data_IF_559453925762
#
_entry.id   IF_559453925762
#
_cell.length_a   1.000
_cell.length_b   1.000
_cell.length_c   1.000
_cell.angle_alpha   90.00
_cell.angle_beta   90.00
_cell.angle_gamma   90.00
#
_symmetry.space_group_name_H-M   'P 1'
#
loop_
_entity.id
_entity.type
_entity.pdbx_description
1 polymer ?
#
# COMPACT_ATOMS: atom_id res chain seq x y z
N UNK A 1 61.08 7.66 -0.90
CA UNK A 1 60.13 6.19 -0.34
C UNK A 1 58.78 6.69 -0.16
N UNK A 2 58.29 5.33 -1.09
CA UNK A 2 57.02 5.54 -1.21
C UNK A 2 56.33 4.87 -0.45
N UNK A 3 55.01 4.51 -0.17
CA UNK A 3 53.93 3.57 0.72
C UNK A 3 54.51 2.47 1.62
N UNK A 4 53.18 2.95 2.51
CA UNK A 4 52.57 1.86 2.89
C UNK A 4 51.14 2.57 3.69
N UNK A 5 50.38 3.40 2.97
CA UNK A 5 49.25 3.65 3.77
C UNK A 5 47.86 3.20 2.91
N UNK A 6 47.43 1.58 3.02
CA UNK A 6 46.17 1.24 2.54
C UNK A 6 45.82 -0.07 2.49
N UNK A 7 44.84 -0.61 2.75
CA UNK A 7 43.96 -1.87 3.25
C UNK A 7 44.22 -2.88 4.42
N UNK A 8 43.31 -1.37 5.49
CA UNK A 8 42.42 -2.77 6.48
C UNK A 8 40.88 -2.41 6.02
N UNK A 9 40.60 -2.58 4.78
CA UNK A 9 39.22 -2.27 5.04
C UNK A 9 38.67 -3.58 5.42
N UNK A 10 37.28 -3.27 6.66
CA UNK A 10 36.75 -4.34 7.09
C UNK A 10 36.33 -5.34 7.01
N UNK A 11 36.77 -6.36 6.23
CA UNK A 11 36.36 -7.55 5.10
C UNK A 11 34.95 -8.33 6.02
N UNK A 12 35.15 -8.39 7.45
CA UNK A 12 34.35 -8.79 8.34
C UNK A 12 32.81 -8.14 8.39
N UNK A 13 32.50 -6.67 7.70
CA UNK A 13 31.58 -6.13 7.56
C UNK A 13 30.20 -6.39 6.11
N UNK A 14 31.86 -6.76 4.91
CA UNK A 14 31.49 -7.50 3.94
C UNK A 14 30.60 -8.18 3.56
N UNK A 15 31.15 -9.14 4.22
CA UNK A 15 31.05 -10.70 4.42
C UNK A 15 29.88 -11.03 5.42
N UNK A 16 29.53 -10.60 6.24
CA UNK A 16 28.28 -10.37 7.07
C UNK A 16 26.93 -9.65 6.22
N UNK A 17 27.06 -8.29 5.64
CA UNK A 17 26.36 -8.08 4.47
C UNK A 17 26.45 -8.80 3.39
N UNK A 18 26.87 -9.68 3.06
CA UNK A 18 26.65 -10.40 1.65
C UNK A 18 25.58 -11.59 2.17
N UNK A 19 25.81 -11.91 3.67
CA UNK A 19 25.16 -12.93 4.16
C UNK A 19 23.88 -12.61 3.98
N UNK A 20 23.47 -11.07 4.34
CA UNK A 20 21.87 -10.97 4.73
C UNK A 20 21.75 -10.75 3.31
N UNK A 21 22.02 -10.44 2.50
CA UNK A 21 21.22 -10.09 0.91
C UNK A 21 21.25 -11.52 0.47
N UNK A 22 21.95 -12.52 1.09
CA UNK A 22 21.82 -13.60 0.36
C UNK A 22 20.65 -14.70 0.71
N UNK A 23 19.92 -14.43 1.91
CA UNK A 23 18.63 -14.84 2.71
C UNK A 23 17.68 -13.97 1.84
N UNK A 24 17.81 -12.94 0.87
CA UNK A 24 16.54 -12.37 0.06
C UNK A 24 16.75 -13.11 -1.50
N UNK A 25 15.43 -13.46 -1.58
CA UNK A 25 15.13 -14.09 -2.89
C UNK A 25 15.75 -13.12 -4.19
N UNK A 26 16.54 -13.64 -4.84
CA UNK A 26 16.55 -13.02 -6.28
C UNK A 26 15.80 -12.49 -7.21
N UNK A 27 15.62 -10.72 -7.53
CA UNK A 27 15.02 -10.04 -8.16
C UNK A 27 14.35 -10.99 -9.53
N UNK A 28 13.13 -11.03 -9.63
CA UNK A 28 12.57 -11.76 -10.87
C UNK A 28 12.82 -10.81 -12.09
N UNK A 29 13.42 -11.07 -12.65
CA UNK A 29 13.18 -10.10 -14.04
C UNK A 29 12.83 -10.58 -15.16
N UNK A 30 12.40 -11.95 -15.09
CA UNK A 30 12.51 -12.90 -16.48
C UNK A 30 11.00 -13.16 -16.73
N UNK A 31 10.35 -11.79 -16.12
CA UNK A 31 8.50 -12.20 -16.53
C UNK A 31 8.14 -10.96 -17.58
N UNK A 32 7.10 -10.58 -18.34
CA UNK A 32 6.67 -10.13 -18.99
C UNK A 32 6.84 -8.90 -18.88
N UNK A 33 6.64 -8.19 -17.52
CA UNK A 33 6.84 -7.37 -16.68
C UNK A 33 8.27 -6.60 -17.11
N UNK A 34 8.74 -7.28 -16.51
CA UNK A 34 10.54 -7.14 -16.76
C UNK A 34 10.98 -6.89 -18.01
N UNK A 35 10.74 -8.24 -19.03
CA UNK A 35 11.73 -7.94 -20.45
C UNK A 35 10.70 -7.37 -21.54
N UNK A 36 9.15 -7.15 -21.29
CA UNK A 36 8.37 -6.96 -22.15
C UNK A 36 7.83 -8.06 -23.82
N UNK A 37 8.61 -9.58 -23.17
CA UNK A 37 8.17 -10.32 -23.93
C UNK A 37 7.13 -11.13 -23.83
N UNK A 38 5.66 -11.18 -24.40
CA UNK A 38 4.69 -11.68 -24.34
C UNK A 38 5.28 -13.06 -24.63
N UNK A 39 5.98 -13.80 -24.75
CA UNK A 39 5.95 -15.66 -24.50
C UNK A 39 6.39 -15.46 -23.01
N UNK A 40 6.33 -14.96 -21.83
CA UNK A 40 7.25 -14.82 -20.58
C UNK A 40 5.71 -14.93 -20.12
N UNK A 41 6.39 -15.60 -18.78
CA UNK A 41 5.01 -15.47 -17.70
C UNK A 41 4.66 -14.12 -16.98
N UNK A 42 3.45 -13.67 -16.95
CA UNK A 42 2.97 -12.47 -15.76
C UNK A 42 3.94 -12.69 -14.32
N UNK A 43 4.15 -11.48 -14.01
CA UNK A 43 4.06 -11.28 -12.68
C UNK A 43 3.46 -12.04 -11.48
N UNK A 44 2.04 -11.46 -12.24
CA UNK A 44 0.79 -12.61 -10.88
C UNK A 44 0.70 -13.72 -11.19
N UNK A 45 0.90 -14.46 -12.77
CA UNK A 45 1.80 -16.17 -12.38
C UNK A 45 2.12 -16.52 -11.78
N UNK A 46 3.45 -15.64 -12.10
CA UNK A 46 5.09 -16.12 -11.05
C UNK A 46 4.67 -15.74 -9.55
N UNK A 47 4.11 -14.48 -9.32
CA UNK A 47 3.26 -14.62 -7.44
C UNK A 47 2.94 -15.78 -7.28
N UNK A 48 1.83 -16.00 -7.72
CA UNK A 48 0.95 -17.17 -7.13
C UNK A 48 1.77 -18.48 -7.51
N UNK A 49 2.85 -18.90 -8.07
CA UNK A 49 3.23 -19.99 -8.63
C UNK A 49 4.11 -20.01 -6.84
N UNK A 50 4.93 -18.94 -6.71
CA UNK A 50 5.66 -19.24 -6.05
C UNK A 50 5.05 -18.86 -4.63
N UNK A 51 3.74 -18.43 -3.89
CA UNK A 51 3.73 -18.86 -3.02
C UNK A 51 2.30 -19.80 -2.58
N UNK A 52 2.42 -20.64 -3.88
CA UNK A 52 1.48 -21.48 -4.10
C UNK A 52 -0.01 -21.13 -3.78
N UNK A 53 -0.34 -20.20 -4.34
CA UNK A 53 -1.92 -19.11 -4.81
C UNK A 53 -2.76 -19.59 -5.86
N UNK A 54 -3.80 -20.47 -5.48
CA UNK A 54 -4.62 -20.98 -6.72
C UNK A 54 -5.20 -20.13 -7.68
N UNK A 55 -5.26 -20.16 -8.84
CA UNK A 55 -6.20 -19.32 -9.76
C UNK A 55 -7.30 -18.85 -9.07
N UNK A 56 -7.89 -17.31 -9.09
CA UNK A 56 -8.79 -16.98 -8.86
C UNK A 56 -10.41 -18.03 -8.77
N UNK A 57 -11.44 -18.29 -8.78
CA UNK A 57 -12.15 -18.93 -8.84
C UNK A 57 -13.55 -17.98 -8.15
N UNK A 58 -14.24 -17.51 -8.94
CA UNK A 58 -15.60 -16.63 -8.62
C UNK A 58 -16.33 -17.56 -8.18
N UNK A 59 -17.09 -18.64 -8.57
CA UNK A 59 -17.99 -19.80 -8.47
C UNK A 59 -17.70 -20.32 -6.76
N UNK A 60 -16.45 -19.84 -6.32
CA UNK A 60 -16.60 -20.40 -5.06
C UNK A 60 -17.04 -19.65 -3.75
N UNK A 61 -17.72 -18.39 -4.27
CA UNK A 61 -17.98 -17.57 -3.65
C UNK A 61 -19.88 -17.65 -3.83
N UNK A 62 -20.42 -17.74 -2.66
CA UNK A 62 -22.23 -17.58 -3.18
C UNK A 62 -22.50 -16.22 -2.93
N UNK A 63 -21.63 -14.96 -2.84
CA UNK A 63 -22.15 -13.52 -2.83
C UNK A 63 -21.01 -12.95 -3.84
N UNK A 64 -21.96 -12.75 -4.84
CA UNK A 64 -21.27 -11.61 -5.85
C UNK A 64 -21.10 -10.66 -5.37
N UNK A 65 -21.53 -9.82 -4.78
CA UNK A 65 -21.59 -8.79 -4.18
C UNK A 65 -20.88 -8.69 -2.80
N UNK A 66 -19.93 -9.44 -2.34
CA UNK A 66 -19.31 -9.41 -1.24
C UNK A 66 -17.78 -9.18 -1.89
N UNK A 67 -16.88 -10.58 -2.03
CA UNK A 67 -15.48 -10.39 -2.81
C UNK A 67 -15.30 -10.43 -4.11
N UNK A 68 -16.28 -10.99 -4.76
CA UNK A 68 -15.97 -10.38 -6.19
C UNK A 68 -16.34 -9.45 -6.97
N UNK A 69 -17.20 -8.71 -6.41
CA UNK A 69 -17.41 -7.20 -6.80
C UNK A 69 -15.75 -6.55 -6.32
N UNK A 70 -15.92 -6.75 -5.01
CA UNK A 70 -14.43 -5.78 -4.50
C UNK A 70 -13.14 -5.99 -5.37
N UNK A 71 -13.43 -7.33 -5.71
CA UNK A 71 -11.79 -7.88 -6.29
C UNK A 71 -11.84 -7.55 -7.53
N UNK A 72 -13.12 -7.78 -8.29
CA UNK A 72 -13.39 -7.75 -9.88
C UNK A 72 -13.40 -6.08 -10.61
N UNK A 73 -12.97 -5.87 -11.27
CA UNK A 73 -13.24 -4.17 -11.19
C UNK A 73 -13.73 -4.22 -12.76
N UNK A 74 -14.59 -3.68 -13.06
CA UNK A 74 -15.30 -3.07 -14.26
C UNK A 74 -15.91 -1.76 -14.66
N UNK A 75 -15.74 -1.32 -15.77
CA UNK A 75 -16.46 0.08 -15.91
C UNK A 75 -17.89 -0.27 -16.45
N UNK A 76 -18.04 -1.81 -16.62
CA UNK A 76 -19.64 -2.33 -17.07
C UNK A 76 -19.88 -3.44 -16.26
N UNK A 77 -20.00 -3.41 -15.25
CA UNK A 77 -20.42 -4.43 -13.98
C UNK A 77 -22.03 -5.00 -13.97
N UNK A 78 -21.98 -6.09 -14.03
CA UNK A 78 -23.11 -6.75 -13.85
C UNK A 78 -24.14 -6.16 -13.06
N UNK A 79 -25.64 -6.22 -13.56
CA UNK A 79 -26.15 -5.45 -12.27
C UNK A 79 -25.95 -6.27 -10.42
N UNK A 80 -26.11 -5.24 -10.06
CA UNK A 80 -25.48 -5.41 -8.07
C UNK A 80 -24.11 -5.35 -8.13
N UNK A 81 -23.57 -5.24 -8.92
CA UNK A 81 -22.11 -5.06 -8.88
C UNK A 81 -21.69 -4.01 -8.71
N UNK A 82 -20.35 -3.25 -8.53
CA UNK A 82 -20.20 -1.66 -8.63
C UNK A 82 -19.48 -1.72 -9.70
N UNK A 83 -19.90 -0.32 -10.63
CA UNK A 83 -18.53 0.06 -11.59
C UNK A 83 -17.46 0.79 -11.15
N UNK A 84 -16.53 0.90 -11.64
CA UNK A 84 -15.39 1.60 -10.92
C UNK A 84 -14.37 0.87 -10.21
N UNK A 85 -13.53 1.66 -9.36
CA UNK A 85 -12.45 1.20 -8.45
C UNK A 85 -13.28 1.10 -6.95
N UNK A 86 -12.98 -0.08 -5.65
CA UNK A 86 -13.74 -0.57 -4.70
C UNK A 86 -12.80 -0.20 -3.16
N UNK A 87 -13.38 -0.33 -2.17
CA UNK A 87 -12.39 0.13 -1.28
C UNK A 87 -12.72 -0.90 0.24
N UNK A 88 -11.76 -1.51 0.80
CA UNK A 88 -12.27 -2.18 2.15
C UNK A 88 -11.60 -1.26 3.63
N UNK A 89 -11.83 -1.54 4.39
CA UNK A 89 -11.11 -1.52 5.67
C UNK A 89 -10.82 -3.29 6.58
N UNK A 90 -9.72 -3.52 6.61
CA UNK A 90 -9.71 -4.77 6.99
C UNK A 90 -8.96 -4.31 8.42
N UNK A 91 -9.91 -4.86 9.61
CA UNK A 91 -10.10 -4.39 10.91
C UNK A 91 -9.37 -5.31 11.75
N UNK A 92 -7.93 -5.72 12.42
CA UNK A 92 -7.35 -6.66 13.28
C UNK A 92 -6.22 -6.30 13.99
N UNK A 93 -5.96 -6.80 15.55
CA UNK A 93 -5.24 -6.76 16.43
C UNK A 93 -3.60 -7.09 15.84
N UNK A 94 -2.66 -6.85 15.91
CA UNK A 94 -1.24 -7.30 15.66
C UNK A 94 -1.05 -8.28 15.49
N UNK A 95 -0.07 -9.65 14.72
CA UNK A 95 0.06 -10.92 14.54
C UNK A 95 -1.41 -11.27 13.91
N UNK A 96 -2.36 -11.28 13.09
CA UNK A 96 -3.32 -11.89 12.97
C UNK A 96 -3.78 -11.76 11.27
N UNK A 97 -2.09 -11.30 10.73
CA UNK A 97 -2.19 -12.03 9.41
C UNK A 97 -2.47 -10.86 7.75
N UNK A 98 -2.78 -9.11 9.09
CA UNK A 98 -3.02 -8.59 7.99
C UNK A 98 -1.84 -7.73 6.50
N UNK A 99 -0.77 -8.20 7.08
CA UNK A 99 0.19 -7.66 6.19
C UNK A 99 0.32 -8.71 4.89
N UNK A 100 0.28 -10.15 5.31
CA UNK A 100 -0.31 -11.41 4.72
C UNK A 100 -1.38 -11.41 3.71
N UNK A 101 -2.67 -10.84 4.19
CA UNK A 101 -3.64 -10.51 3.52
C UNK A 101 -3.34 -9.12 2.20
N UNK A 102 -2.72 -8.52 2.80
CA UNK A 102 -2.11 -7.25 2.24
C UNK A 102 -1.69 -7.43 0.76
N UNK A 103 -0.12 -8.30 1.40
CA UNK A 103 0.03 -9.03 -0.26
C UNK A 103 -0.43 -10.31 -0.99
N UNK A 104 -1.14 -10.65 -0.73
CA UNK A 104 -2.36 -11.73 -1.33
C UNK A 104 -3.05 -10.81 -2.04
N UNK A 105 -3.78 -10.10 -1.44
CA UNK A 105 -4.43 -8.86 -2.53
C UNK A 105 -3.91 -8.42 -3.24
N UNK A 106 -2.75 -7.91 -3.43
CA UNK A 106 -2.02 -7.08 -4.10
C UNK A 106 -1.40 -8.22 -5.48
N UNK A 107 -1.78 -9.49 -4.88
CA UNK A 107 -1.39 -10.43 -5.89
C UNK A 107 -2.94 -10.61 -6.70
N UNK A 108 -3.53 -10.68 -6.09
CA UNK A 108 -4.85 -11.03 -6.96
C UNK A 108 -5.11 -9.92 -7.72
N UNK A 109 -5.04 -8.55 -7.63
CA UNK A 109 -5.20 -7.11 -8.42
C UNK A 109 -4.56 -7.42 -9.64
N UNK A 110 -3.38 -8.14 -9.54
CA UNK A 110 -2.28 -7.95 -10.60
C UNK A 110 -3.02 -9.05 -11.60
N UNK A 111 -3.82 -10.13 -11.12
CA UNK A 111 -4.24 -11.57 -11.36
C UNK A 111 -5.31 -10.82 -12.24
N UNK A 112 -6.37 -9.89 -11.55
CA UNK A 112 -7.92 -10.12 -12.10
C UNK A 112 -7.93 -9.05 -13.14
N UNK A 113 -7.44 -7.58 -12.93
CA UNK A 113 -7.21 -6.33 -13.01
C UNK A 113 -6.34 -5.55 -14.40
N UNK A 114 -4.83 -6.32 -13.79
CA UNK A 114 -3.47 -6.06 -14.66
C UNK A 114 -3.66 -5.23 -13.89
N UNK A 115 -3.62 -4.49 -12.85
CA UNK A 115 -3.85 -3.30 -12.30
C UNK A 115 -2.09 -2.48 -12.07
N UNK A 116 -2.11 -1.27 -11.77
CA UNK A 116 -1.07 -0.51 -10.93
C UNK A 116 -1.50 -0.79 -9.64
N UNK A 117 -0.46 -1.63 -8.79
CA UNK A 117 -1.06 -1.54 -7.72
C UNK A 117 0.25 -1.14 -6.43
N UNK A 118 -0.01 -0.66 -6.21
CA UNK A 118 0.77 0.88 -5.39
C UNK A 118 0.29 0.26 -3.54
N UNK A 119 1.58 -0.19 -3.16
CA UNK A 119 2.28 -0.11 -1.77
C UNK A 119 2.41 1.41 -1.24
N UNK A 120 1.86 1.86 -0.23
CA UNK A 120 2.06 2.84 0.51
C UNK A 120 3.46 2.64 1.22
N UNK A 121 5.00 2.77 0.60
CA UNK A 121 6.08 3.09 1.74
C UNK A 121 5.91 3.95 2.72
N UNK A 122 6.36 3.19 4.10
CA UNK A 122 6.56 4.10 5.31
C UNK A 122 8.00 3.48 5.89
N UNK A 123 8.98 4.62 6.11
CA UNK A 123 10.06 4.39 7.14
C UNK A 123 10.30 3.26 8.18
N UNK A 124 8.75 2.67 8.70
CA UNK A 124 9.52 1.94 9.47
C UNK A 124 8.69 0.35 9.59
N UNK A 125 7.99 0.26 7.88
CA UNK A 125 7.46 -0.83 7.81
C UNK A 125 7.90 -1.02 6.49
N UNK A 126 7.81 -2.43 5.94
CA UNK A 126 8.69 -3.20 5.21
C UNK A 126 7.93 -4.34 4.95
N UNK A 127 6.17 -4.28 5.32
CA UNK A 127 5.27 -5.46 5.49
C UNK A 127 4.99 -6.21 3.87
N UNK A 128 5.27 -5.29 2.97
CA UNK A 128 5.66 -5.85 1.37
C UNK A 128 6.68 -6.65 0.67
N UNK A 129 7.89 -6.69 1.44
CA UNK A 129 9.16 -7.41 0.83
C UNK A 129 8.76 -8.73 1.53
N UNK A 130 7.63 -9.64 1.01
CA UNK A 130 7.51 -11.15 0.40
C UNK A 130 7.36 -11.06 -1.22
N UNK A 131 6.99 -10.06 -1.84
CA UNK A 131 7.20 -9.05 -3.01
C UNK A 131 8.28 -8.90 -3.56
N UNK A 132 8.95 -8.61 -2.48
CA UNK A 132 10.35 -7.71 -3.51
C UNK A 132 11.03 -7.90 -4.52
N UNK A 133 11.00 -9.40 -4.83
CA UNK A 133 11.47 -9.86 -6.11
C UNK A 133 10.82 -9.37 -7.44
N UNK A 134 9.87 -8.57 -7.21
CA UNK A 134 8.49 -8.04 -8.13
C UNK A 134 8.68 -6.59 -8.08
N UNK A 135 8.99 -6.15 -6.92
CA UNK A 135 8.76 -4.49 -6.74
C UNK A 135 9.76 -3.87 -7.54
N UNK A 136 9.03 -2.53 -8.06
CA UNK A 136 9.26 -1.43 -8.83
C UNK A 136 9.41 -0.26 -7.62
N UNK A 137 10.57 -0.15 -7.06
CA UNK A 137 10.68 -0.04 -5.95
C UNK A 137 10.93 2.37 -5.97
N UNK A 138 10.00 2.74 -5.98
CA UNK A 138 9.84 4.09 -6.46
C UNK A 138 10.57 5.30 -5.09
N UNK A 139 11.35 5.77 -5.41
CA UNK A 139 11.49 6.84 -4.29
C UNK A 139 11.82 8.59 -4.88
N UNK A 140 11.53 9.40 -4.34
CA UNK A 140 12.10 11.01 -4.76
C UNK A 140 13.28 10.92 -5.52
N UNK A 141 13.27 11.78 -6.56
CA UNK A 141 14.32 12.29 -6.88
C UNK A 141 15.49 13.14 -6.18
N UNK A 142 16.26 12.94 -6.05
CA UNK A 142 17.49 14.50 -5.40
C UNK A 142 17.06 14.11 -3.97
N UNK A 143 16.30 13.37 -3.10
CA UNK A 143 16.16 13.33 -1.51
C UNK A 143 17.38 12.12 -1.48
N UNK A 144 17.99 12.58 -0.13
CA UNK A 144 18.84 11.52 0.68
C UNK A 144 18.38 10.46 1.02
N UNK A 145 18.71 9.41 0.78
CA UNK A 145 17.94 8.21 1.17
C UNK A 145 19.11 6.72 1.84
N UNK A 146 18.77 6.41 3.27
CA UNK A 146 19.10 5.69 3.81
C UNK A 146 18.42 4.25 3.99
N UNK A 147 18.99 3.28 3.13
CA UNK A 147 18.11 2.06 3.16
C UNK A 147 19.17 1.02 4.62
N UNK A 148 18.40 0.14 5.40
CA UNK A 148 19.01 -0.33 6.19
C UNK A 148 18.38 -1.72 6.82
N UNK A 149 19.17 -3.05 6.83
CA UNK A 149 18.32 -3.36 7.24
C UNK A 149 18.27 -4.46 8.74
N UNK A 150 17.16 -4.34 9.48
CA UNK A 150 17.36 -4.34 10.47
C UNK A 150 16.81 -6.00 11.11
N UNK A 151 17.26 -6.89 11.62
CA UNK A 151 17.33 -7.95 12.29
C UNK A 151 15.75 -8.09 13.30
N UNK A 152 15.15 -9.28 13.48
CA UNK A 152 14.21 -9.53 14.27
C UNK A 152 14.59 -9.53 15.32
N UNK A 153 15.79 -10.06 15.80
CA UNK A 153 16.44 -9.68 17.28
C UNK A 153 17.08 -8.43 16.98
N UNK A 154 16.65 -7.82 18.06
CA UNK A 154 17.09 -6.48 18.86
C UNK A 154 18.66 -6.07 18.60
N UNK A 155 19.12 -7.56 18.80
CA UNK A 155 20.90 -7.78 19.81
C UNK A 155 21.62 -7.77 17.98
N UNK A 156 21.07 -8.17 17.38
CA UNK A 156 22.26 -7.78 15.84
C UNK A 156 21.84 -6.85 15.06
N UNK A 157 23.44 -5.87 14.88
CA UNK A 157 23.95 -5.24 14.42
C UNK A 157 22.97 -4.96 12.82
N UNK A 158 22.40 -3.70 12.64
CA UNK A 158 21.92 -3.30 11.33
C UNK A 158 22.62 -3.49 10.36
N UNK A 159 22.29 -3.51 9.14
CA UNK A 159 23.28 -3.38 8.02
C UNK A 159 22.77 -2.16 7.32
N UNK A 160 24.03 -1.44 6.66
CA UNK A 160 23.83 -0.46 5.43
C UNK A 160 24.20 -0.67 4.45
N UNK A 161 22.79 -0.42 4.36
CA UNK A 161 22.96 -0.56 2.31
C UNK A 161 23.22 0.68 1.50
N UNK A 162 23.99 1.13 0.51
CA UNK A 162 23.66 2.35 -0.30
C UNK A 162 22.31 2.19 -1.81
N UNK A 163 22.43 2.82 -2.31
CA UNK A 163 20.70 2.42 -2.80
C UNK A 163 21.18 1.72 -3.95
N UNK A 164 22.12 1.83 -4.30
CA UNK A 164 22.28 0.97 -5.87
C UNK A 164 22.45 -0.84 -5.40
N UNK A 165 21.91 -1.09 -4.31
CA UNK A 165 22.28 -2.45 -3.35
C UNK A 165 20.71 -2.62 -2.97
N UNK A 166 20.50 -2.07 -3.03
CA UNK A 166 18.47 -2.41 -2.84
C UNK A 166 18.10 -3.13 -4.24
N UNK A 167 18.75 -3.07 -5.21
CA UNK A 167 18.43 -3.93 -6.70
C UNK A 167 18.85 -4.95 -6.29
N UNK A 168 19.82 -5.44 -5.31
CA UNK A 168 19.91 -6.76 -4.44
C UNK A 168 18.53 -7.66 -4.32
N UNK A 169 17.60 -6.86 -3.76
CA UNK A 169 16.54 -6.88 -2.76
C UNK A 169 15.26 -6.82 -3.52
N UNK A 170 15.16 -5.57 -4.27
CA UNK A 170 14.05 -5.44 -5.21
C UNK A 170 14.17 -5.35 -6.52
N UNK A 171 13.83 -5.30 -7.64
CA UNK A 171 13.37 -5.71 -8.91
C UNK A 171 14.00 -4.17 -9.67
N UNK A 172 14.01 -3.31 -9.35
CA UNK A 172 14.50 -1.97 -9.72
C UNK A 172 13.74 -0.63 -8.68
N UNK A 173 14.87 0.28 -8.74
CA UNK A 173 14.91 1.16 -8.04
C UNK A 173 14.16 2.68 -8.97
N UNK A 174 13.53 2.87 -9.00
CA UNK A 174 13.11 4.10 -9.68
C UNK A 174 13.03 5.70 -9.28
N UNK A 175 13.13 6.67 -9.94
CA UNK A 175 13.29 7.80 -8.94
C UNK A 175 12.13 8.97 -9.77
N UNK A 176 11.19 9.66 -9.09
CA UNK A 176 10.14 9.99 -9.30
C UNK A 176 10.43 11.67 -9.25
N UNK A 177 9.71 12.55 -9.55
CA UNK A 177 9.84 14.12 -9.31
C UNK A 177 8.67 14.69 -8.78
N UNK A 178 7.28 14.32 -8.61
CA UNK A 178 6.15 15.01 -8.40
C UNK A 178 5.09 13.86 -8.34
N UNK A 179 3.86 13.81 -7.74
CA UNK A 179 2.92 12.87 -8.12
C UNK A 179 2.71 12.84 -9.58
N UNK A 180 2.39 13.81 -10.34
CA UNK A 180 1.97 13.63 -11.74
C UNK A 180 3.09 12.91 -12.64
N UNK A 181 4.53 13.18 -12.28
CA UNK A 181 5.68 12.19 -13.16
C UNK A 181 5.34 10.67 -12.38
N UNK A 182 4.95 10.17 -11.31
CA UNK A 182 4.78 9.11 -10.82
C UNK A 182 3.97 8.74 -11.58
N UNK A 183 2.40 8.96 -11.50
CA UNK A 183 1.63 8.41 -12.50
C UNK A 183 1.36 8.34 -14.17
N UNK A 184 1.78 8.85 -14.31
CA UNK A 184 1.90 9.04 -15.93
C UNK A 184 2.83 8.41 -16.51
N UNK A 185 4.38 8.01 -15.44
CA UNK A 185 5.32 7.75 -16.81
C UNK A 185 5.81 6.28 -16.14
N UNK A 186 5.97 7.22 -14.31
CA UNK A 186 6.51 5.20 -13.49
C UNK A 186 5.76 4.00 -13.16
N UNK A 187 4.50 4.33 -13.22
CA UNK A 187 3.25 3.59 -12.49
C UNK A 187 2.82 3.08 -13.37
N UNK A 188 3.11 1.22 -14.00
CA UNK A 188 2.68 0.08 -14.69
C UNK A 188 1.44 -0.98 -14.88
N UNK A 189 0.89 -1.24 -15.93
CA UNK A 189 0.25 -2.15 -15.36
C UNK A 189 0.57 -3.26 -15.02
N UNK A 190 0.03 -4.18 -14.31
CA UNK A 190 0.59 -5.47 -13.84
C UNK A 190 1.56 -5.25 -13.25
N UNK A 191 2.14 -4.43 -12.39
CA UNK A 191 3.42 -4.27 -11.29
C UNK A 191 2.78 -4.10 -10.45
N UNK A 192 3.66 -4.27 -9.42
CA UNK A 192 3.38 -4.24 -8.09
C UNK A 192 4.97 -3.26 -7.61
N UNK A 193 4.21 -1.37 -7.16
CA UNK A 193 5.44 -0.60 -6.86
C UNK A 193 4.92 -0.45 -5.33
N UNK A 194 6.63 -0.20 -4.84
CA UNK A 194 6.25 0.44 -3.35
C UNK A 194 6.47 1.99 -3.54
N UNK A 195 5.95 2.60 -2.90
CA UNK A 195 5.98 4.11 -3.27
C UNK A 195 6.33 4.70 -1.91
N UNK A 196 8.06 5.23 -1.69
CA UNK A 196 8.10 6.17 -0.30
C UNK A 196 7.52 7.77 -0.89
N UNK A 197 6.79 8.57 -0.31
CA UNK A 197 6.44 9.98 -0.31
C UNK A 197 7.51 10.52 -0.54
N UNK A 198 7.04 12.18 -0.87
CA UNK A 198 8.67 13.08 -0.85
C UNK A 198 8.33 13.78 0.00
N UNK A 199 9.41 13.86 1.18
CA UNK A 199 9.16 14.30 2.21
C UNK A 199 9.36 16.02 1.81
N UNK A 200 9.83 16.46 0.28
CA UNK A 200 10.26 17.78 0.03
C UNK A 200 8.55 18.75 -0.37
N UNK A 201 7.46 17.54 -0.35
CA UNK A 201 6.26 17.92 -0.81
C UNK A 201 6.12 18.71 -2.42
N UNK A 202 7.27 18.30 -3.05
CA UNK A 202 7.57 18.68 -4.52
C UNK A 202 5.98 18.07 -5.48
N UNK A 203 5.73 19.50 -6.22
CA UNK A 203 4.49 19.31 -6.95
C UNK A 203 3.03 19.18 -6.21
N UNK A 204 2.82 19.31 -4.64
CA UNK A 204 1.72 18.58 -4.14
C UNK A 204 0.57 19.66 -4.12
N UNK A 205 1.58 21.11 -4.02
CA UNK A 205 0.43 22.69 -3.90
C UNK A 205 -0.46 22.83 -5.08
N UNK A 206 0.66 22.72 -6.47
CA UNK A 206 0.25 22.78 -7.46
C UNK A 206 -0.41 21.88 -8.31
N UNK A 207 -0.84 20.61 -7.30
CA UNK A 207 -1.68 19.53 -7.83
C UNK A 207 -2.70 20.03 -7.47
N UNK A 208 -2.88 20.77 -6.12
CA UNK A 208 -4.00 21.21 -5.14
C UNK A 208 -4.84 22.13 -5.92
N UNK A 209 -3.53 23.22 -5.92
CA UNK A 209 -4.15 24.53 -7.11
C UNK A 209 -4.89 24.52 -8.41
N UNK A 210 -4.53 23.34 -9.36
CA UNK A 210 -4.65 23.47 -10.32
C UNK A 210 -6.16 22.54 -10.46
N UNK A 211 -6.62 22.14 -9.28
CA UNK A 211 -7.45 21.31 -9.04
C UNK A 211 -9.07 21.86 -8.94
N UNK A 212 -9.96 21.92 -10.28
CA UNK A 212 -11.00 23.09 -10.40
C UNK A 212 -12.01 23.32 -9.50
N UNK A 213 -12.31 21.69 -8.66
CA UNK A 213 -13.41 21.76 -7.59
C UNK A 213 -12.18 21.92 -5.97
N UNK A 214 -11.83 22.89 -6.10
CA UNK A 214 -10.88 22.93 -4.80
C UNK A 214 -12.21 23.37 -3.80
N UNK A 215 -12.27 21.85 -2.95
CA UNK A 215 -13.26 21.97 -2.23
C UNK A 215 -12.85 22.60 -0.58
N UNK A 216 -11.69 22.46 -0.38
CA UNK A 216 -11.07 22.56 1.16
C UNK A 216 -10.41 24.05 0.83
N UNK A 217 -10.06 24.93 1.95
CA UNK A 217 -9.69 25.69 1.53
C UNK A 217 -8.60 25.99 2.85
N UNK A 218 -7.11 26.22 2.18
CA UNK A 218 -5.69 26.38 3.14
C UNK A 218 -5.85 27.04 4.22
N UNK A 219 -5.93 26.70 5.39
CA UNK A 219 -6.03 26.73 7.00
C UNK A 219 -5.23 28.45 7.03
N UNK A 220 -5.69 29.88 7.66
CA UNK A 220 -5.53 31.10 7.71
C UNK A 220 -4.28 31.37 8.24
N UNK A 221 -3.52 30.39 8.69
CA UNK A 221 -2.42 30.60 9.41
C UNK A 221 -1.43 30.06 9.02
N UNK A 222 -1.52 29.36 7.49
CA UNK A 222 -0.64 29.05 6.08
C UNK A 222 -1.16 29.56 5.05
N UNK A 223 0.32 29.66 4.02
CA UNK A 223 0.10 30.10 2.79
C UNK A 223 -0.20 29.05 1.79
N UNK A 224 0.32 28.02 2.02
CA UNK A 224 0.20 26.56 1.42
C UNK A 224 -0.67 25.60 1.87
N UNK A 225 -1.53 24.47 1.36
CA UNK A 225 -2.22 23.50 2.21
C UNK A 225 -0.99 22.32 2.24
N UNK A 226 -0.52 22.31 1.11
CA UNK A 226 0.87 21.35 1.15
C UNK A 226 2.79 22.38 1.35
N UNK A 227 3.35 22.24 2.13
CA UNK A 227 4.59 22.85 1.95
C UNK A 227 5.45 22.27 2.53
N UNK A 228 6.79 22.59 2.69
CA UNK A 228 8.06 22.06 2.45
C UNK A 228 8.32 21.80 3.52
N UNK A 229 8.66 20.82 4.77
CA UNK A 229 8.43 20.42 6.05
C UNK A 229 6.99 19.97 6.97
N UNK A 230 6.02 19.79 5.78
CA UNK A 230 4.65 18.87 6.36
C UNK A 230 5.06 17.67 6.60
N UNK A 231 4.74 16.78 7.04
CA UNK A 231 5.09 15.36 7.83
C UNK A 231 4.51 14.55 6.63
N UNK A 232 5.69 13.57 5.66
CA UNK A 232 6.06 13.17 4.55
C UNK A 232 4.82 12.25 4.33
N UNK A 233 4.16 11.57 4.50
CA UNK A 233 2.62 11.14 5.10
C UNK A 233 1.74 12.24 4.36
N UNK A 234 1.56 13.60 4.31
CA UNK A 234 0.93 14.08 3.86
C UNK A 234 1.05 14.68 2.31
N UNK A 235 1.83 13.60 1.76
CA UNK A 235 1.94 13.42 0.10
C UNK A 235 1.11 12.60 -0.15
N UNK A 236 0.80 11.58 -0.47
CA UNK A 236 -0.36 10.45 -0.14
C UNK A 236 -2.04 11.53 -0.63
N UNK A 237 -2.08 12.34 0.15
CA UNK A 237 -3.26 13.31 -0.12
C UNK A 237 -3.25 14.35 -1.35
N UNK A 238 -2.45 14.52 -1.65
CA UNK A 238 -1.72 15.32 -2.92
C UNK A 238 -2.12 14.34 -3.88
N UNK A 239 -1.06 13.05 -3.60
CA UNK A 239 -1.06 12.27 -4.97
C UNK A 239 -2.32 11.42 -5.34
N UNK A 240 -3.45 11.01 -4.13
CA UNK A 240 -4.65 10.65 -4.11
C UNK A 240 -5.51 11.99 -5.18
N UNK A 241 -5.52 12.74 -5.31
CA UNK A 241 -5.97 13.64 -5.75
C UNK A 241 -5.17 13.96 -7.18
N UNK A 242 -3.91 14.46 -7.88
CA UNK A 242 -3.43 13.88 -8.91
C UNK A 242 -3.88 12.68 -9.69
N UNK A 243 -4.64 11.41 -8.96
CA UNK A 243 -4.73 10.38 -9.87
C UNK A 243 -6.27 10.62 -10.19
N UNK A 244 -6.97 11.38 -9.56
CA UNK A 244 -8.64 11.95 -9.78
C UNK A 244 -8.25 12.97 -11.15
N UNK A 245 -7.15 14.00 -11.12
CA UNK A 245 -7.05 15.37 -12.12
C UNK A 245 -6.66 14.97 -12.64
N UNK A 246 -5.27 14.76 -13.04
CA UNK A 246 -4.32 14.38 -13.87
C UNK A 246 -4.47 12.88 -14.92
N UNK A 247 -5.29 11.93 -14.44
CA UNK A 247 -4.88 10.73 -14.99
C UNK A 247 -3.15 9.99 -14.93
N UNK A 248 -3.60 9.07 -15.52
CA UNK A 248 -3.69 8.31 -16.39
C UNK A 248 -4.95 7.45 -15.81
N UNK A 249 -5.87 7.40 -16.15
CA UNK A 249 -7.14 6.37 -15.55
C UNK A 249 -7.20 5.25 -15.71
N UNK A 250 -5.86 4.33 -15.44
CA UNK A 250 -5.92 2.85 -15.27
C UNK A 250 -6.53 2.85 -13.98
N UNK A 251 -7.08 1.43 -13.98
CA UNK A 251 -7.18 0.57 -13.03
C UNK A 251 -5.86 0.33 -12.08
N UNK A 252 -6.21 1.11 -11.12
CA UNK A 252 -4.77 1.23 -9.81
C UNK A 252 -5.62 0.92 -8.49
N UNK A 253 -4.88 -0.18 -7.89
CA UNK A 253 -5.07 -0.05 -6.30
C UNK A 253 -3.94 0.56 -5.71
N UNK A 254 -4.76 1.50 -4.73
CA UNK A 254 -3.81 1.81 -3.42
C UNK A 254 -3.77 1.13 -2.40
N UNK A 255 -2.72 0.13 -1.63
CA UNK A 255 -3.09 -0.44 -0.41
C UNK A 255 -2.35 0.60 0.57
N UNK A 256 -2.98 0.81 1.97
CA UNK A 256 -2.58 1.40 2.97
C UNK A 256 -2.45 0.34 4.06
N UNK A 257 -1.30 0.17 4.19
CA UNK A 257 -0.74 -0.47 5.61
C UNK A 257 -0.91 0.91 6.75
N UNK A 258 -1.98 0.49 7.58
CA UNK A 258 -1.85 1.14 8.79
C UNK A 258 -2.29 2.79 8.15
N UNK A 259 -3.39 2.11 7.73
CA UNK A 259 -4.52 4.13 7.57
C UNK A 259 -4.44 4.46 8.63
N UNK A 260 -4.83 4.75 9.57
CA UNK A 260 -4.57 5.43 10.56
C UNK A 260 -3.74 6.53 10.89
N UNK A 261 -2.57 5.81 10.58
CA UNK A 261 -1.47 6.71 10.33
C UNK A 261 -1.53 8.03 9.44
N UNK A 262 -1.92 7.74 8.15
CA UNK A 262 -2.87 8.81 7.43
C UNK A 262 -3.92 9.68 7.99
N UNK A 263 -4.40 9.00 7.88
CA UNK A 263 -5.88 9.64 8.06
C UNK A 263 -6.32 9.59 9.97
N UNK A 264 -5.47 10.01 10.65
CA UNK A 264 -5.64 9.39 12.02
C UNK A 264 -7.21 10.52 12.56
N UNK A 265 -8.04 9.49 13.77
CA UNK A 265 -9.07 9.84 14.08
C UNK A 265 -8.68 11.50 15.02
N UNK A 266 -7.60 11.61 15.87
CA UNK A 266 -6.98 12.40 16.02
C UNK A 266 -6.87 13.73 15.31
N UNK A 267 -6.91 13.92 13.79
CA UNK A 267 -6.66 14.83 12.92
C UNK A 267 -7.51 16.09 13.41
N UNK A 268 -6.71 17.42 13.68
CA UNK A 268 -7.68 18.84 14.05
C UNK A 268 -6.62 19.67 13.16
N UNK A 269 -7.30 20.89 13.14
CA UNK A 269 -6.71 21.79 12.81
C UNK A 269 -5.61 22.47 12.99
N UNK A 270 -4.73 21.86 12.83
CA UNK A 270 -2.88 22.32 13.62
C UNK A 270 -2.37 22.76 12.45
N UNK A 271 -0.58 22.84 13.27
CA UNK A 271 -0.06 23.58 11.86
C UNK A 271 0.51 23.08 10.42
N UNK A 272 0.06 22.14 10.27
CA UNK A 272 0.16 21.55 9.09
C UNK A 272 -1.05 21.10 8.06
N UNK A 273 -2.15 21.59 8.72
CA UNK A 273 -3.23 21.62 7.88
C UNK A 273 -3.85 19.99 7.62
N UNK A 274 -3.57 19.32 8.64
CA UNK A 274 -3.24 17.46 8.83
C UNK A 274 -5.40 17.71 8.13
N UNK A 275 -6.03 17.96 8.93
CA UNK A 275 -7.75 18.28 9.03
C UNK A 275 -8.36 18.16 7.64
N UNK A 276 -7.62 19.59 7.08
CA UNK A 276 -7.93 20.00 5.75
C UNK A 276 -7.28 18.52 4.96
N UNK A 277 -6.20 18.53 5.11
CA UNK A 277 -6.44 17.51 4.29
C UNK A 277 -6.70 15.79 4.29
N UNK A 278 -7.42 15.78 5.39
CA UNK A 278 -8.23 14.34 5.69
C UNK A 278 -9.62 14.81 4.58
N UNK A 279 -9.92 16.12 5.28
CA UNK A 279 -11.43 16.38 4.25
C UNK A 279 -11.23 16.45 2.74
N UNK A 280 -9.59 16.79 2.23
CA UNK A 280 -9.60 16.58 1.13
C UNK A 280 -9.63 15.26 0.43
N UNK A 281 -9.21 14.26 1.30
CA UNK A 281 -9.04 13.26 0.69
C UNK A 281 -10.58 12.36 0.90
N UNK A 282 -11.49 12.60 2.06
CA UNK A 282 -12.74 12.31 1.75
C UNK A 282 -13.72 12.84 0.77
N UNK A 283 -13.29 14.01 0.09
CA UNK A 283 -14.25 14.44 -0.86
C UNK A 283 -13.49 13.68 -2.25
N UNK A 284 -12.09 13.78 -2.18
CA UNK A 284 -11.88 13.29 -3.65
C UNK A 284 -12.09 11.33 -3.23
N UNK A 285 -12.02 10.63 -2.06
CA UNK A 285 -12.68 9.47 -2.25
C UNK A 285 -13.72 9.08 -3.39
N UNK A 286 -14.64 9.49 -3.60
CA UNK A 286 -15.92 9.30 -4.43
C UNK A 286 -15.25 9.19 -5.72
N UNK A 287 -14.34 10.23 -6.14
CA UNK A 287 -13.64 9.98 -7.40
C UNK A 287 -12.96 9.36 -7.78
N UNK A 288 -12.24 8.87 -6.95
CA UNK A 288 -11.00 8.21 -6.58
C UNK A 288 -11.69 6.82 -7.19
N UNK A 289 -13.12 6.01 -7.14
CA UNK A 289 -13.67 4.69 -7.26
C UNK A 289 -14.10 5.59 -9.03
N UNK A 290 -14.64 6.60 -9.76
CA UNK A 290 -14.83 6.68 -10.93
C UNK A 290 -14.02 7.11 -11.75
N UNK A 291 -12.77 6.74 -11.43
CA UNK A 291 -11.28 6.83 -11.98
C UNK A 291 -10.67 5.90 -12.00
N UNK A 292 -11.22 4.68 -11.24
CA UNK A 292 -10.47 3.29 -11.16
C UNK A 292 -9.37 3.26 -10.20
N UNK A 293 -9.49 4.09 -9.77
CA UNK A 293 -8.52 3.68 -8.11
C UNK A 293 -9.37 3.39 -7.04
N UNK A 294 -9.09 1.83 -6.34
CA UNK A 294 -9.16 1.44 -5.38
C UNK A 294 -8.77 1.15 -4.39
N UNK A 295 -8.93 1.28 -2.96
CA UNK A 295 -8.03 1.55 -1.44
C UNK A 295 -8.37 1.03 -0.77
N UNK A 296 -7.21 -0.24 -0.64
CA UNK A 296 -7.27 -1.15 0.46
C UNK A 296 -6.43 -0.78 1.58
N UNK A 297 -7.19 -0.71 2.66
CA UNK A 297 -6.80 -0.22 4.16
C UNK A 297 -6.85 -0.87 5.04
N UNK A 298 -5.97 -0.47 5.16
CA UNK A 298 -5.93 -1.74 7.02
C UNK A 298 -5.45 -1.04 8.43
N UNK A 299 -5.81 -1.76 9.57
CA UNK A 299 -5.94 -0.78 10.72
C UNK A 299 -6.01 -2.11 11.56
N UNK A 300 -5.06 -1.22 12.76
CA UNK A 300 -5.29 -2.52 14.24
C UNK A 300 -6.40 -1.65 14.60
N UNK A 301 -7.15 -1.06 14.66
CA UNK A 301 -8.54 0.00 15.04
C UNK A 301 -9.34 0.10 14.23
N UNK A 302 -10.53 0.44 14.00
CA UNK A 302 -11.48 0.85 13.20
C UNK A 302 -11.32 2.64 13.49
N UNK A 303 -11.69 2.75 14.71
CA UNK A 303 -11.60 3.85 16.11
C UNK A 303 -10.63 4.55 15.69
N UNK A 304 -9.11 3.94 14.68
CA UNK A 304 -8.27 5.18 15.06
C UNK A 304 -8.07 5.66 13.79
N UNK A 305 -8.95 5.55 12.82
CA UNK A 305 -9.47 6.29 11.40
C UNK A 305 -10.34 7.03 11.68
N UNK A 306 -10.12 7.76 10.82
CA UNK A 306 -10.71 9.33 10.74
C UNK A 306 -12.51 8.79 10.66
N UNK A 307 -13.38 9.62 11.05
CA UNK A 307 -14.43 9.45 11.07
C UNK A 307 -15.22 9.82 9.31
N UNK A 308 -14.67 10.69 9.07
CA UNK A 308 -14.96 11.25 7.65
C UNK A 308 -14.27 10.03 6.58
N UNK A 309 -13.42 9.24 6.91
CA UNK A 309 -12.85 8.52 5.93
C UNK A 309 -13.95 6.91 6.17
N UNK A 310 -13.93 6.04 7.43
CA UNK A 310 -14.91 5.79 7.81
C UNK A 310 -16.50 5.67 7.09
N UNK A 311 -16.81 6.73 7.22
CA UNK A 311 -18.43 6.78 5.89
C UNK A 311 -18.11 6.98 4.99
N UNK A 312 -16.91 7.13 3.96
CA UNK A 312 -16.99 6.25 2.64
C UNK A 312 -16.83 4.66 2.69
N UNK A 313 -16.03 4.14 3.65
CA UNK A 313 -15.24 2.79 2.91
C UNK A 313 -17.06 1.84 3.30
N UNK A 314 -16.55 0.92 2.30
CA UNK A 314 -17.85 0.25 1.39
C UNK A 314 -18.06 -1.46 1.88
N UNK A 315 -16.42 -1.99 1.92
CA UNK A 315 -16.27 -3.25 2.36
C UNK A 315 -16.01 -3.35 3.82
N UNK A 316 -15.94 -4.08 4.28
CA UNK A 316 -15.30 -4.46 5.50
C UNK A 316 -14.37 -5.83 5.98
N UNK A 317 -13.40 -5.87 6.17
CA UNK A 317 -12.37 -7.32 6.57
C UNK A 317 -12.40 -7.27 8.16
N UNK A 318 -13.17 -8.10 8.47
CA UNK A 318 -13.19 -8.83 10.18
C UNK A 318 -11.52 -9.83 10.45
N UNK A 319 -10.47 -8.99 10.53
CA UNK A 319 -9.34 -10.46 10.88
C UNK A 319 -9.66 -11.57 12.04
N UNK A 320 -8.89 -12.40 12.29
CA UNK A 320 -9.12 -13.41 12.77
C UNK A 320 -9.01 -12.82 14.65
N UNK A 321 -9.49 -13.17 15.48
CA UNK A 321 -9.30 -13.46 16.89
C UNK A 321 -9.86 -12.15 17.76
N UNK A 322 -10.73 -11.41 16.91
CA UNK A 322 -11.84 -10.40 17.54
C UNK A 322 -12.84 -10.27 17.23
N UNK A 323 -14.01 -9.92 17.58
CA UNK A 323 -15.38 -10.75 17.55
C UNK A 323 -15.76 -9.41 15.99
N UNK A 324 -16.44 -9.96 15.18
CA UNK A 324 -17.39 -9.18 14.28
C UNK A 324 -18.47 -8.24 15.17
N UNK A 325 -18.72 -7.31 14.29
CA UNK A 325 -20.28 -6.70 14.50
C UNK A 325 -21.42 -7.30 14.40
N UNK A 326 -22.39 -7.03 15.32
CA UNK A 326 -23.48 -7.44 15.34
C UNK A 326 -24.52 -6.84 15.02
N UNK A 327 -24.29 -5.28 15.58
CA UNK A 327 -25.19 -4.77 15.60
C UNK A 327 -24.70 -3.05 14.69
N UNK A 328 -25.46 -2.66 14.08
CA UNK A 328 -25.28 -1.30 12.97
C UNK A 328 -24.34 0.03 13.99
N UNK A 329 -24.31 -0.02 15.68
CA UNK A 329 -23.82 0.81 15.82
C UNK A 329 -22.33 0.47 16.22
N UNK A 330 -22.09 -0.98 15.79
CA UNK A 330 -20.80 -1.05 15.84
C UNK A 330 -19.92 -0.43 15.34
N UNK A 331 -20.50 -0.02 14.22
CA UNK A 331 -19.57 0.40 12.64
C UNK A 331 -20.34 2.01 12.09
N UNK A 332 -18.90 2.77 11.84
CA UNK A 332 -19.28 3.81 11.41
C UNK A 332 -19.27 3.74 9.82
N UNK A 333 -20.91 4.57 9.43
CA UNK A 333 -20.48 4.34 7.60
C UNK A 333 -21.85 3.26 6.78
N UNK A 334 -22.36 2.48 8.08
CA UNK A 334 -23.06 1.01 7.96
C UNK A 334 -24.74 1.69 8.79
N UNK A 335 -25.52 1.19 7.91
CA UNK A 335 -26.78 1.51 8.77
C UNK A 335 -27.22 0.28 9.04
N UNK A 336 -26.87 -1.30 8.66
CA UNK A 336 -27.10 -2.51 8.41
C UNK A 336 -26.05 -3.38 8.86
N UNK A 337 -26.15 -4.53 9.30
CA UNK A 337 -25.23 -5.42 9.94
C UNK A 337 -25.92 -7.30 9.73
N UNK A 338 -25.30 -7.65 8.40
CA UNK A 338 -25.78 -8.75 8.03
C UNK A 338 -25.87 -9.89 9.09
N UNK A 339 -24.57 -10.25 10.04
CA UNK A 339 -24.42 -11.03 11.22
C UNK A 339 -25.13 -10.75 12.24
N UNK A 340 -25.53 -11.73 12.28
CA UNK A 340 -26.70 -11.69 14.11
C UNK A 340 -25.64 -13.20 15.11
N UNK A 341 -24.62 -13.11 14.70
CA UNK A 341 -23.48 -13.86 15.84
C UNK A 341 -22.12 -13.36 15.69
N UNK A 342 -21.10 -14.01 16.64
CA UNK A 342 -19.76 -13.40 16.58
C UNK A 342 -19.28 -14.78 15.90
N UNK A 343 -18.40 -15.28 14.47
CA UNK A 343 -17.71 -15.59 14.09
C UNK A 343 -16.63 -15.42 13.79
N UNK A 344 -15.47 -14.60 14.09
CA UNK A 344 -14.26 -14.52 14.25
C UNK A 344 -13.24 -14.62 14.91
N UNK A 345 -13.80 -14.35 16.11
CA UNK A 345 -13.24 -14.61 17.33
C UNK A 345 -12.41 -16.22 17.46
N UNK A 346 -13.03 -16.58 16.95
CA UNK A 346 -12.71 -18.26 16.78
C UNK A 346 -11.95 -18.75 15.82
N UNK A 347 -12.10 -17.67 15.02
CA UNK A 347 -11.22 -17.71 13.22
C UNK A 347 -9.62 -18.34 13.03
N UNK A 348 -9.02 -19.37 12.95
CA UNK A 348 -7.59 -19.21 12.44
C UNK A 348 -7.34 -18.23 12.12
N UNK A 349 -5.91 -17.70 12.15
CA UNK A 349 -5.24 -16.69 11.14
C UNK A 349 -4.87 -17.08 9.66
N UNK A 350 -4.85 -16.54 8.65
CA UNK A 350 -5.10 -16.89 7.54
C UNK A 350 -6.54 -17.04 6.88
N UNK A 351 -7.58 -16.67 7.70
CA UNK A 351 -9.28 -16.96 7.46
C UNK A 351 -9.70 -15.46 7.83
N UNK A 352 -10.52 -15.13 7.61
CA UNK A 352 -11.30 -13.14 7.57
C UNK A 352 -12.78 -13.66 7.00
N UNK A 353 -13.11 -12.72 7.61
CA UNK A 353 -15.16 -12.50 7.07
C UNK A 353 -14.67 -10.80 6.44
N UNK A 354 -15.13 -11.08 5.35
CA UNK A 354 -15.52 -9.80 4.18
C UNK A 354 -17.30 -9.71 4.25
N UNK A 355 -17.46 -8.47 4.49
CA UNK A 355 -18.97 -7.65 4.28
C UNK A 355 -19.16 -6.51 4.19
N UNK A 356 -20.36 -6.62 3.47
CA UNK A 356 -21.23 -5.33 3.17
C UNK A 356 -22.46 -5.06 4.38
N UNK A 357 -23.11 -3.97 3.97
CA UNK A 357 -24.46 -3.87 5.14
C UNK A 357 -25.25 -5.06 4.73
N UNK A 358 -25.26 -5.54 3.77
CA UNK A 358 -26.65 -6.37 3.14
C UNK A 358 -25.53 -8.31 2.99
N UNK A 359 -24.49 -8.54 2.69
CA UNK A 359 -23.99 -9.87 2.72
C UNK A 359 -22.41 -10.09 3.34
N UNK A 360 -22.64 -11.10 4.08
CA UNK A 360 -20.87 -11.46 4.43
C UNK A 360 -20.68 -12.77 4.14
N UNK A 361 -19.57 -12.67 3.79
CA UNK A 361 -18.87 -14.15 3.21
C UNK A 361 -17.53 -14.36 4.20
N UNK A 362 -17.03 -15.29 4.34
CA UNK A 362 -15.76 -16.15 4.69
C UNK A 362 -14.69 -16.33 4.16
N UNK A 363 -13.77 -15.96 3.87
CA UNK A 363 -12.66 -16.94 3.15
C UNK A 363 -10.83 -16.73 3.61
N UNK A 364 -10.17 -17.20 3.21
CA UNK A 364 -9.11 -17.95 3.24
C UNK A 364 -8.10 -17.27 2.49
N UNK A 365 -6.44 -16.89 3.09
CA UNK A 365 -5.14 -17.06 2.09
C UNK A 365 -4.11 -17.63 2.51
N UNK A 366 -3.03 -18.07 2.01
CA UNK A 366 -2.09 -18.77 2.61
C UNK A 366 -1.32 -17.58 2.95
N UNK A 367 -0.51 -17.91 3.93
CA UNK A 367 0.83 -17.11 4.68
C UNK A 367 1.53 -17.12 3.01
N UNK A 368 2.60 -15.65 3.37
CA UNK A 368 3.15 -15.26 2.26
C UNK A 368 4.19 -14.57 3.29
N UNK A 369 5.53 -15.12 4.14
CA UNK A 369 6.33 -15.21 4.66
C UNK A 369 7.13 -14.18 3.75
N UNK A 370 8.14 -13.59 4.38
CA UNK A 370 9.61 -12.57 3.50
C UNK A 370 10.56 -14.01 4.36
N UNK A 371 11.47 -13.72 2.68
CA UNK A 371 12.29 -15.07 2.86
C UNK A 371 13.64 -14.54 3.89
N UNK A 372 13.57 -13.11 4.06
CA UNK A 372 14.57 -12.64 5.20
C UNK A 372 13.91 -12.81 6.48
N UNK A 373 14.28 -13.24 7.47
CA UNK A 373 14.47 -12.44 9.14
C UNK A 373 14.92 -11.08 9.35
N UNK A 374 14.99 -10.40 8.53
CA UNK A 374 15.32 -8.86 8.18
C UNK A 374 14.30 -7.87 8.03
N UNK A 375 14.43 -6.83 8.33
CA UNK A 375 13.62 -5.62 8.11
C UNK A 375 13.83 -4.44 7.26
N UNK A 376 13.68 -4.22 6.42
CA UNK A 376 13.69 -3.67 5.45
C UNK A 376 13.38 -1.96 5.82
N UNK A 377 14.05 -1.28 6.14
CA UNK A 377 13.94 0.47 6.90
C UNK A 377 14.59 1.26 6.11
N UNK A 378 13.74 2.17 5.44
CA UNK A 378 14.11 3.46 3.99
C UNK A 378 13.75 4.35 4.67
N UNK A 379 14.49 5.38 4.96
CA UNK A 379 14.59 6.82 5.54
C UNK A 379 14.69 7.87 4.30
N UNK A 380 13.94 8.76 4.39
CA UNK A 380 14.37 9.97 2.99
C UNK A 380 14.40 11.16 3.54
N UNK A 381 15.28 11.80 3.66
CA UNK A 381 16.00 13.11 4.38
C UNK A 381 15.74 14.44 3.07
N UNK A 382 15.37 15.19 3.60
CA UNK A 382 15.69 16.64 2.95
C UNK A 382 17.09 16.79 2.66
N UNK A 383 17.51 16.42 1.50
CA UNK A 383 19.24 16.36 1.29
C UNK A 383 19.86 17.75 1.77
N UNK A 384 20.94 17.83 2.60
CA UNK A 384 22.04 18.63 2.86
C UNK A 384 22.32 19.96 1.86
#
# INVERSE_FOLDING_TARGET
MSTIESQYRDDSSSDAKDSVLDEFREPIRNTQQATRDSRRHTDARSMREAFGIPRWDRDRFEYASVMPDCFEHSWDAPPNESNGGTDFLARGKPGKGKSTLANYLAVRQLELNDEKVVWRGSASRSEWLPLSPWTRLCLPEGVDVTARLEGKDPTQPPVELDVDELEEIVREVVRYRDPVHLNQELLKPGMFHVVYPDPRMRGCQAVYEDSPERTVETPASRDELFAAGDPAGHWWFAWALSRVEHGPHHWTTWICDEIGDLCPQSAKKDAFGSYQKVELLKDTWVDLRKFGVSVFAFAHSEKDVHQMIRHKLRWRIQMPGTANPTKAGDIVGFESIPMHSDMTSRMPVGQALMYTETRFEKFGWKDMPSASDYKLKIRLEEGR
#
